data_IF_145238579825
#
_entry.id   IF_145238579825
#
_cell.length_a   1.000
_cell.length_b   1.000
_cell.length_c   1.000
_cell.angle_alpha   90.00
_cell.angle_beta   90.00
_cell.angle_gamma   90.00
#
_symmetry.space_group_name_H-M   'P 1'
#
loop_
_entity.id
_entity.type
_entity.pdbx_description
1 polymer ?
#
# COMPACT_ATOMS: atom_id res chain seq x y z
N UNK A 1 -60.96 15.31 -1.31
CA UNK A 1 -60.95 15.51 -2.86
C UNK A 1 -59.17 15.82 -2.19
N UNK A 2 -57.85 15.54 -3.32
CA UNK A 2 -56.72 15.83 -3.23
C UNK A 2 -56.37 15.85 -2.41
N UNK A 3 -55.06 14.70 -2.57
CA UNK A 3 -53.78 14.35 -1.39
C UNK A 3 -52.81 13.77 -1.97
N UNK A 4 -52.80 13.98 -3.76
CA UNK A 4 -52.31 12.98 -4.47
C UNK A 4 -50.80 13.95 -5.28
N UNK A 5 -50.91 15.34 -5.39
CA UNK A 5 -49.99 16.23 -5.55
C UNK A 5 -48.37 16.35 -4.88
N UNK A 6 -48.52 16.31 -3.62
CA UNK A 6 -47.25 16.15 -3.18
C UNK A 6 -46.41 14.81 -3.10
N UNK A 7 -47.11 13.73 -3.60
CA UNK A 7 -46.60 12.27 -3.37
C UNK A 7 -46.08 12.54 -5.32
N UNK A 8 -46.54 12.97 -6.08
CA UNK A 8 -46.58 12.82 -7.20
C UNK A 8 -44.95 13.95 -7.65
N UNK A 9 -45.28 14.90 -7.37
CA UNK A 9 -43.96 15.64 -7.09
C UNK A 9 -42.67 14.97 -6.47
N UNK A 10 -42.77 14.16 -5.39
CA UNK A 10 -41.75 14.01 -4.77
C UNK A 10 -41.29 12.65 -5.58
N UNK A 11 -42.25 12.22 -6.17
CA UNK A 11 -41.58 10.94 -7.06
C UNK A 11 -40.67 11.27 -8.63
N UNK A 12 -41.30 12.66 -8.96
CA UNK A 12 -40.78 13.15 -10.17
C UNK A 12 -39.16 13.41 -10.00
N UNK A 13 -39.17 13.82 -8.62
CA UNK A 13 -37.55 14.88 -7.88
C UNK A 13 -37.07 13.63 -7.94
N UNK A 14 -37.30 12.77 -7.51
CA UNK A 14 -36.45 11.39 -6.79
C UNK A 14 -36.35 10.62 -8.11
N UNK A 15 -37.43 10.76 -9.15
CA UNK A 15 -36.57 10.38 -10.87
C UNK A 15 -35.50 11.06 -11.37
N UNK A 16 -35.67 12.33 -11.23
CA UNK A 16 -34.45 13.19 -11.30
C UNK A 16 -33.59 13.11 -10.91
N UNK A 17 -33.44 12.65 -9.68
CA UNK A 17 -31.99 12.26 -8.40
C UNK A 17 -31.65 11.57 -9.13
N UNK A 18 -32.18 10.26 -9.29
CA UNK A 18 -31.49 9.18 -9.78
C UNK A 18 -30.88 9.09 -11.31
N UNK A 19 -31.65 9.66 -12.05
CA UNK A 19 -30.86 9.87 -13.45
C UNK A 19 -29.48 10.85 -13.72
N UNK A 20 -29.50 12.10 -12.69
CA UNK A 20 -28.61 12.73 -12.55
C UNK A 20 -27.31 11.73 -11.31
N UNK A 21 -27.80 11.17 -10.78
CA UNK A 21 -26.79 10.32 -10.01
C UNK A 21 -26.05 9.60 -10.98
N UNK A 22 -26.61 8.34 -11.42
CA UNK A 22 -26.53 7.08 -12.51
C UNK A 22 -25.59 8.28 -13.25
N UNK A 23 -25.15 8.88 -13.84
CA UNK A 23 -24.60 9.62 -14.61
C UNK A 23 -23.52 10.25 -14.26
N UNK A 24 -23.14 11.07 -13.03
CA UNK A 24 -22.45 11.29 -12.19
C UNK A 24 -21.17 9.77 -11.55
N UNK A 25 -22.18 8.98 -11.56
CA UNK A 25 -21.64 7.71 -10.85
C UNK A 25 -21.36 6.81 -12.02
N UNK A 26 -21.49 6.54 -12.89
CA UNK A 26 -20.87 6.35 -14.29
C UNK A 26 -19.38 7.25 -14.46
N UNK A 27 -19.29 8.10 -14.58
CA UNK A 27 -17.90 8.97 -14.72
C UNK A 27 -17.34 8.54 -13.74
N UNK A 28 -17.50 8.25 -12.52
CA UNK A 28 -16.69 8.10 -11.60
C UNK A 28 -16.25 6.82 -11.39
N UNK A 29 -17.07 5.90 -12.03
CA UNK A 29 -16.71 4.32 -12.11
C UNK A 29 -15.61 4.09 -13.18
N UNK A 30 -15.58 5.04 -14.33
CA UNK A 30 -14.92 5.19 -15.88
C UNK A 30 -13.74 5.58 -15.54
N UNK A 31 -13.78 6.34 -14.47
CA UNK A 31 -12.36 7.23 -13.78
C UNK A 31 -11.54 6.21 -12.89
N UNK A 32 -12.05 5.40 -12.02
CA UNK A 32 -11.53 4.26 -11.52
C UNK A 32 -10.98 3.06 -12.17
N UNK A 33 -11.70 2.59 -13.33
CA UNK A 33 -11.41 1.95 -14.19
C UNK A 33 -9.95 1.98 -14.72
N UNK A 34 -10.27 3.87 -15.36
CA UNK A 34 -8.72 4.09 -15.66
C UNK A 34 -7.36 3.94 -15.13
N UNK A 35 -8.12 4.33 -13.12
CA UNK A 35 -6.80 4.45 -12.47
C UNK A 35 -6.40 2.97 -11.65
N UNK A 36 -6.96 2.11 -12.31
CA UNK A 36 -6.50 0.50 -12.05
C UNK A 36 -5.49 0.03 -13.31
N UNK A 37 -5.76 0.70 -13.96
CA UNK A 37 -4.15 0.82 -15.14
C UNK A 37 -2.74 1.70 -14.88
N UNK A 38 -2.96 2.36 -14.59
CA UNK A 38 -1.27 3.70 -14.90
C UNK A 38 -1.05 3.90 -13.24
N UNK A 39 -1.73 3.69 -12.27
CA UNK A 39 -0.31 3.58 -10.91
C UNK A 39 -0.44 5.27 -10.70
N UNK A 40 0.13 5.12 -8.98
CA UNK A 40 -0.34 5.88 -8.04
C UNK A 40 0.27 7.35 -7.55
N UNK A 41 0.89 7.25 -7.98
CA UNK A 41 1.53 8.74 -7.10
C UNK A 41 1.74 10.57 -7.44
N UNK A 42 1.07 10.56 -8.64
CA UNK A 42 1.34 11.10 -9.40
C UNK A 42 -0.50 11.60 -9.61
N UNK A 43 -0.97 10.51 -9.87
CA UNK A 43 -2.50 10.67 -9.56
C UNK A 43 -2.98 10.92 -8.32
N UNK A 44 -2.19 10.71 -7.14
CA UNK A 44 -3.14 11.04 -5.93
C UNK A 44 -2.72 12.88 -5.70
N UNK A 45 -1.87 13.10 -5.87
CA UNK A 45 -1.38 14.24 -5.65
C UNK A 45 -2.33 15.30 -6.64
N UNK A 46 -2.87 14.87 -8.26
CA UNK A 46 -3.39 15.41 -8.59
C UNK A 46 -4.90 15.38 -8.25
N UNK A 47 -5.33 14.15 -7.37
CA UNK A 47 -6.89 14.14 -7.37
C UNK A 47 -7.15 14.93 -6.12
N UNK A 48 -6.31 14.81 -4.92
CA UNK A 48 -6.21 15.46 -3.90
C UNK A 48 -6.25 17.12 -4.23
N UNK A 49 -5.66 17.15 -5.42
CA UNK A 49 -5.73 18.80 -5.67
C UNK A 49 -6.64 19.16 -6.52
N UNK A 50 -7.80 18.27 -7.55
CA UNK A 50 -8.49 18.67 -8.23
C UNK A 50 -10.17 18.64 -6.97
N UNK A 51 -9.89 17.65 -5.83
CA UNK A 51 -10.60 17.25 -4.82
C UNK A 51 -10.80 18.62 -3.91
N UNK A 52 -9.37 19.66 -3.85
CA UNK A 52 -9.73 21.08 -3.62
C UNK A 52 -9.90 21.95 -4.01
N UNK A 53 -9.81 21.98 -5.44
CA UNK A 53 -10.17 22.57 -6.64
C UNK A 53 -12.10 22.13 -6.14
N UNK A 54 -12.38 21.40 -6.53
CA UNK A 54 -14.10 20.92 -6.49
C UNK A 54 -14.83 21.62 -5.28
N UNK A 55 -13.67 21.11 -3.90
CA UNK A 55 -14.52 21.41 -2.94
C UNK A 55 -14.21 23.06 -2.58
N UNK A 56 -13.33 23.97 -3.45
CA UNK A 56 -13.49 25.27 -3.38
C UNK A 56 -14.31 25.83 -4.47
N UNK A 57 -15.01 24.97 -5.64
CA UNK A 57 -15.81 25.45 -6.99
C UNK A 57 -17.15 24.94 -5.76
N UNK A 58 -17.41 24.21 -5.63
CA UNK A 58 -18.24 23.62 -4.70
C UNK A 58 -18.64 24.83 -3.12
N UNK A 59 -17.77 25.26 -2.41
CA UNK A 59 -18.01 26.48 -1.86
C UNK A 59 -18.38 27.99 -2.87
N UNK A 60 -17.34 28.27 -3.47
CA UNK A 60 -17.94 29.51 -4.73
C UNK A 60 -19.44 29.21 -5.37
N UNK A 61 -19.63 27.98 -5.68
CA UNK A 61 -20.92 27.97 -5.67
C UNK A 61 -21.86 28.01 -5.19
N UNK A 62 -21.95 27.26 -4.03
CA UNK A 62 -22.77 27.44 -3.10
C UNK A 62 -22.78 29.00 -2.05
N UNK A 63 -21.26 29.94 -2.66
CA UNK A 63 -21.32 30.96 -2.14
C UNK A 63 -21.71 32.08 -2.92
N UNK A 64 -22.17 31.82 -4.05
CA UNK A 64 -22.60 32.41 -5.59
C UNK A 64 -24.49 32.23 -5.63
N UNK A 65 -24.91 30.60 -5.08
CA UNK A 65 -26.60 30.12 -5.22
C UNK A 65 -26.87 31.08 -4.08
N UNK A 66 -25.84 31.42 -2.52
CA UNK A 66 -26.16 32.12 -1.50
C UNK A 66 -26.68 33.76 -1.96
N UNK A 67 -25.55 34.05 -2.93
CA UNK A 67 -25.85 35.31 -2.95
C UNK A 67 -26.78 35.72 -3.94
N UNK A 68 -27.32 34.73 -5.04
CA UNK A 68 -28.07 34.85 -5.58
C UNK A 68 -29.75 34.40 -5.44
N UNK A 69 -29.69 33.83 -4.29
CA UNK A 69 -30.83 33.92 -3.13
C UNK A 69 -31.22 35.10 -2.53
N UNK A 70 -30.38 36.14 -2.33
CA UNK A 70 -30.31 37.59 -2.02
C UNK A 70 -31.17 38.35 -2.66
N UNK A 71 -31.72 38.25 -3.95
CA UNK A 71 -32.56 38.65 -4.96
C UNK A 71 -33.91 39.46 -4.12
N UNK A 72 -33.94 40.96 -4.07
CA UNK A 72 -34.69 41.38 -3.59
C UNK A 72 -36.60 40.42 -3.97
N UNK A 73 -36.54 40.33 -4.97
CA UNK A 73 -37.93 39.35 -5.08
C UNK A 73 -37.86 38.21 -4.17
N UNK A 74 -37.11 37.85 -3.00
CA UNK A 74 -36.69 36.78 -2.23
C UNK A 74 -37.31 37.45 -0.38
N UNK A 75 -37.05 38.48 -0.32
CA UNK A 75 -36.76 39.36 0.86
C UNK A 75 -38.54 39.00 1.30
N UNK A 76 -39.34 39.54 0.77
CA UNK A 76 -40.97 39.68 1.03
C UNK A 76 -41.22 38.60 1.29
N UNK A 77 -40.82 37.34 0.90
CA UNK A 77 -41.10 35.49 1.52
C UNK A 77 -40.48 35.09 2.67
N UNK A 78 -38.86 36.03 3.08
CA UNK A 78 -37.88 35.51 3.73
C UNK A 78 -38.55 36.46 4.83
N UNK A 79 -39.47 37.57 4.93
CA UNK A 79 -39.45 38.43 6.12
C UNK A 79 -41.01 37.42 6.53
N UNK A 80 -41.67 36.84 5.51
CA UNK A 80 -42.80 35.91 5.75
C UNK A 80 -42.80 34.40 6.62
N UNK A 81 -41.18 34.09 6.21
CA UNK A 81 -40.70 33.03 7.05
C UNK A 81 -41.13 31.42 5.82
N UNK A 82 -40.92 31.95 4.49
CA UNK A 82 -41.46 30.77 4.08
C UNK A 82 -40.74 30.16 2.57
N UNK A 83 -39.46 30.44 2.77
CA UNK A 83 -38.43 29.73 1.88
C UNK A 83 -36.83 29.68 2.11
N UNK A 84 -37.21 28.39 2.56
CA UNK A 84 -35.66 27.59 2.63
C UNK A 84 -35.28 27.02 1.77
N UNK A 85 -34.42 26.96 1.06
CA UNK A 85 -34.58 26.20 -0.36
C UNK A 85 -34.30 24.64 -0.61
N UNK A 86 -35.27 24.19 -0.88
CA UNK A 86 -35.00 22.57 -1.19
C UNK A 86 -33.44 22.32 -1.80
N UNK A 87 -33.36 23.08 -2.93
CA UNK A 87 -32.55 22.54 -3.65
C UNK A 87 -30.59 22.68 -2.64
N UNK A 88 -30.57 23.29 -1.74
CA UNK A 88 -29.70 23.57 -0.56
C UNK A 88 -29.48 22.48 -0.13
N UNK A 89 -30.51 21.46 0.03
CA UNK A 89 -30.86 20.20 0.92
C UNK A 89 -30.15 19.09 0.00
N UNK A 90 -30.77 19.75 -1.13
CA UNK A 90 -29.65 18.29 -2.05
C UNK A 90 -28.91 18.08 -2.24
N UNK A 91 -27.93 19.64 -2.59
CA UNK A 91 -26.39 20.09 -2.60
C UNK A 91 -25.52 19.01 -1.55
N UNK A 92 -26.76 19.60 -0.25
CA UNK A 92 -25.89 19.04 1.08
C UNK A 92 -25.83 17.63 1.04
N UNK A 93 -26.83 16.74 0.90
CA UNK A 93 -26.78 15.49 0.94
C UNK A 93 -26.06 14.54 -0.74
N UNK A 94 -26.13 15.20 -1.64
CA UNK A 94 -25.01 15.08 -2.71
C UNK A 94 -23.41 14.93 -1.68
N UNK A 95 -22.78 16.32 -1.49
CA UNK A 95 -21.57 16.87 -0.79
C UNK A 95 -21.28 15.79 0.13
N UNK A 96 -22.52 15.38 0.82
CA UNK A 96 -22.12 14.25 2.23
C UNK A 96 -21.78 12.96 1.46
N UNK A 97 -22.58 12.46 0.30
CA UNK A 97 -22.11 10.89 -0.03
C UNK A 97 -20.93 11.15 -0.81
N UNK A 98 -20.46 12.04 -1.12
CA UNK A 98 -19.16 12.18 -1.90
C UNK A 98 -18.19 11.98 -0.63
N UNK A 99 -17.90 13.18 0.05
CA UNK A 99 -17.33 12.35 1.70
C UNK A 99 -17.25 11.26 2.27
N UNK A 100 -18.04 10.76 2.00
CA UNK A 100 -18.41 9.11 2.58
C UNK A 100 -17.45 8.47 1.63
N UNK A 101 -18.17 9.00 0.33
CA UNK A 101 -17.10 7.64 -0.62
C UNK A 101 -15.36 8.05 -0.33
N UNK A 102 -15.35 9.29 0.17
CA UNK A 102 -13.51 9.60 -0.23
C UNK A 102 -13.10 9.59 1.12
N UNK A 103 -14.10 9.25 2.54
CA UNK A 103 -13.72 8.66 3.65
C UNK A 103 -13.17 7.19 3.31
N UNK A 104 -14.13 6.48 3.18
CA UNK A 104 -14.18 4.72 2.47
C UNK A 104 -13.00 4.38 1.90
N UNK A 105 -12.38 5.29 0.92
CA UNK A 105 -11.43 4.77 -0.19
C UNK A 105 -10.09 5.38 0.52
N UNK A 106 -9.80 6.48 1.55
CA UNK A 106 -8.81 7.28 2.51
C UNK A 106 -8.96 6.13 3.67
N UNK A 107 -9.84 4.86 3.96
CA UNK A 107 -9.78 4.39 5.30
C UNK A 107 -9.03 3.05 4.70
N UNK A 108 -9.69 2.65 3.48
CA UNK A 108 -8.96 1.18 2.68
C UNK A 108 -7.50 1.49 2.81
N UNK A 109 -7.28 3.02 1.64
CA UNK A 109 -5.72 3.40 1.61
C UNK A 109 -4.62 3.17 3.19
N UNK A 110 -5.59 3.45 4.61
CA UNK A 110 -4.74 3.63 6.05
C UNK A 110 -4.90 2.35 6.21
N UNK A 111 -5.56 1.65 5.89
CA UNK A 111 -5.36 -0.21 6.14
C UNK A 111 -4.14 -0.87 5.81
N UNK A 112 -3.89 -0.66 4.39
CA UNK A 112 -3.05 -1.03 3.46
C UNK A 112 -1.43 -0.37 4.11
N UNK A 113 -1.45 0.72 4.10
CA UNK A 113 -0.50 1.00 4.64
C UNK A 113 0.11 1.62 6.47
N UNK A 114 -1.00 0.81 7.28
CA UNK A 114 -1.00 0.02 8.62
C UNK A 114 -0.21 -1.47 8.15
N UNK A 115 -0.94 -1.93 7.26
CA UNK A 115 0.08 -3.02 7.32
C UNK A 115 1.85 -2.85 6.98
N UNK A 116 1.73 -2.18 5.53
CA UNK A 116 2.85 -2.11 5.48
C UNK A 116 3.82 -1.50 6.42
N UNK A 117 3.67 -0.42 7.15
CA UNK A 117 3.98 -0.25 8.49
C UNK A 117 4.23 -1.34 9.61
N UNK A 118 3.62 -2.04 9.55
CA UNK A 118 3.96 -3.19 10.78
C UNK A 118 4.92 -4.15 10.28
N UNK A 119 4.79 -4.47 8.87
CA UNK A 119 5.98 -5.49 8.33
C UNK A 119 6.94 -4.65 8.40
N UNK A 120 7.44 -3.33 7.87
CA UNK A 120 8.36 -2.37 7.89
C UNK A 120 8.85 -2.02 9.59
N UNK A 121 8.09 -2.13 10.44
CA UNK A 121 8.40 -1.98 11.98
C UNK A 121 9.42 -3.42 11.86
N UNK A 122 8.42 -4.47 11.43
CA UNK A 122 9.27 -5.57 11.95
C UNK A 122 10.21 -5.65 11.34
N UNK A 123 10.56 -5.38 10.13
CA UNK A 123 11.76 -5.29 9.33
C UNK A 123 12.96 -4.56 10.43
N UNK A 124 13.06 -3.08 10.75
CA UNK A 124 13.77 -2.27 11.19
C UNK A 124 13.80 -3.01 12.24
N UNK A 125 13.44 -3.75 12.67
CA UNK A 125 13.52 -4.62 14.32
C UNK A 125 14.54 -5.74 14.26
N UNK A 126 14.25 -6.15 12.69
CA UNK A 126 15.12 -7.31 12.09
C UNK A 126 16.96 -6.62 12.10
N UNK A 127 16.77 -5.60 11.23
CA UNK A 127 18.22 -4.78 10.94
C UNK A 127 18.59 -3.88 12.00
N UNK A 128 18.04 -4.10 12.91
CA UNK A 128 18.71 -3.04 14.01
C UNK A 128 19.44 -3.81 14.70
N UNK A 129 18.74 -5.46 14.94
CA UNK A 129 19.54 -6.13 15.49
C UNK A 129 21.04 -6.88 15.25
N UNK A 130 21.38 -6.58 13.93
CA UNK A 130 22.53 -7.51 12.94
C UNK A 130 23.66 -6.25 13.22
N UNK A 131 24.90 -6.55 12.95
CA UNK A 131 25.59 -5.64 12.56
C UNK A 131 25.53 -4.75 11.52
N UNK A 132 26.71 -3.03 11.43
CA UNK A 132 26.14 -2.93 10.62
C UNK A 132 27.03 -3.07 9.06
N UNK A 133 26.42 -2.93 8.33
CA UNK A 133 26.92 -3.05 7.28
C UNK A 133 26.49 -2.37 5.99
N UNK A 134 27.53 -1.86 4.81
CA UNK A 134 27.72 -1.06 3.75
C UNK A 134 27.56 -1.37 2.91
N UNK A 135 26.37 -1.28 1.75
CA UNK A 135 25.96 -1.81 0.31
C UNK A 135 26.44 -0.73 -0.66
N UNK A 136 27.66 -0.72 -1.31
CA UNK A 136 27.48 0.13 -3.09
C UNK A 136 26.64 -0.68 -3.85
N UNK A 137 26.80 0.39 -4.62
CA UNK A 137 25.76 0.47 -5.88
C UNK A 137 26.06 0.60 -6.79
N UNK A 138 26.12 0.53 -8.11
CA UNK A 138 26.64 1.18 -9.73
C UNK A 138 25.65 2.21 -9.86
N UNK A 139 26.43 3.30 -10.54
CA UNK A 139 25.58 3.76 -11.02
C UNK A 139 25.35 3.38 -12.50
N UNK A 140 23.63 4.19 -12.98
CA UNK A 140 23.02 3.82 -14.51
C UNK A 140 23.70 3.90 -15.53
N UNK A 141 25.16 4.63 -15.61
CA UNK A 141 25.61 5.12 -16.63
C UNK A 141 27.02 4.68 -16.87
N UNK A 142 26.88 3.36 -17.60
CA UNK A 142 28.08 2.82 -18.37
C UNK A 142 28.04 2.59 -19.58
N UNK A 143 28.81 2.99 -20.51
CA UNK A 143 28.59 2.77 -21.55
C UNK A 143 29.12 1.19 -21.50
N UNK A 144 29.07 0.93 -22.93
CA UNK A 144 29.62 -0.71 -23.95
C UNK A 144 30.83 -1.35 -23.64
N UNK A 145 32.06 -0.03 -23.94
CA UNK A 145 33.33 -0.08 -23.56
C UNK A 145 34.26 -0.19 -22.60
N UNK A 146 33.20 0.84 -21.26
CA UNK A 146 33.54 0.32 -20.11
C UNK A 146 32.97 -1.10 -19.61
N UNK A 147 32.07 -1.58 -19.44
CA UNK A 147 31.21 -2.94 -19.32
C UNK A 147 32.23 -3.96 -19.04
N UNK A 148 33.41 -4.00 -19.87
CA UNK A 148 34.43 -5.16 -20.03
C UNK A 148 35.32 -5.05 -18.56
N UNK A 149 35.99 -3.57 -18.39
CA UNK A 149 36.87 -3.19 -17.30
C UNK A 149 36.28 -3.03 -15.53
N UNK A 150 35.10 -2.64 -15.74
CA UNK A 150 34.42 -2.57 -15.12
C UNK A 150 34.11 -4.27 -14.11
N UNK A 151 33.51 -4.79 -15.07
CA UNK A 151 33.40 -6.39 -14.91
C UNK A 151 34.37 -7.05 -14.47
N UNK A 152 35.99 -6.92 -14.57
CA UNK A 152 36.94 -7.43 -13.98
C UNK A 152 37.12 -6.79 -12.50
N UNK A 153 37.07 -5.13 -12.81
CA UNK A 153 37.11 -4.68 -11.44
C UNK A 153 36.43 -4.97 -10.18
N UNK A 154 35.42 -5.54 -10.56
CA UNK A 154 34.31 -6.35 -9.68
C UNK A 154 34.92 -7.77 -9.32
N UNK A 155 35.26 -8.19 -9.86
CA UNK A 155 35.70 -9.13 -9.91
C UNK A 155 37.08 -9.54 -8.87
N UNK A 156 38.07 -8.56 -8.99
CA UNK A 156 38.85 -8.38 -8.10
C UNK A 156 38.76 -7.74 -6.50
N UNK A 157 37.16 -6.84 -6.64
CA UNK A 157 36.69 -6.11 -5.60
C UNK A 157 36.00 -7.57 -4.89
N UNK A 158 35.08 -8.41 -5.29
CA UNK A 158 34.68 -9.92 -4.76
C UNK A 158 36.01 -10.42 -3.86
N UNK A 159 36.96 -10.89 -5.36
CA UNK A 159 38.31 -11.54 -4.29
C UNK A 159 38.94 -10.79 -3.18
N UNK A 160 38.59 -9.94 -3.17
CA UNK A 160 39.37 -8.86 -1.62
C UNK A 160 38.07 -8.71 -0.50
N UNK A 161 36.64 -9.13 -0.92
CA UNK A 161 35.60 -9.07 -0.15
C UNK A 161 36.12 -10.48 0.46
N UNK A 162 35.75 -11.45 0.19
CA UNK A 162 36.43 -12.87 0.40
C UNK A 162 37.16 -12.90 1.56
N UNK A 163 38.11 -11.81 2.07
CA UNK A 163 39.17 -12.21 2.79
C UNK A 163 39.13 -11.04 3.79
N UNK A 164 38.07 -10.12 3.37
CA UNK A 164 37.58 -8.29 4.13
C UNK A 164 36.72 -8.83 5.16
N UNK A 165 35.77 -10.15 5.06
CA UNK A 165 34.51 -10.48 5.74
C UNK A 165 33.45 -9.65 4.66
N UNK A 166 33.84 -9.63 4.02
CA UNK A 166 32.68 -9.43 3.04
C UNK A 166 31.46 -10.14 2.29
N UNK A 167 30.54 -9.54 2.58
CA UNK A 167 28.85 -10.77 2.57
C UNK A 167 28.31 -10.73 1.00
N UNK A 168 27.93 -11.79 0.85
CA UNK A 168 27.19 -11.58 -0.59
C UNK A 168 25.89 -12.48 0.00
N UNK A 169 24.99 -12.04 -0.29
CA UNK A 169 23.50 -12.50 -0.42
C UNK A 169 22.69 -11.60 -1.36
N UNK A 170 21.78 -12.40 -2.11
CA UNK A 170 21.47 -12.01 -3.48
C UNK A 170 20.10 -12.94 -3.48
N UNK A 171 18.93 -12.52 -3.15
CA UNK A 171 18.00 -13.36 -3.16
C UNK A 171 16.98 -13.30 -3.81
N UNK A 172 16.59 -14.07 -5.01
CA UNK A 172 15.83 -14.13 -6.35
C UNK A 172 14.22 -13.91 -6.05
N UNK A 173 14.01 -14.11 -5.20
CA UNK A 173 12.39 -14.35 -4.81
C UNK A 173 11.93 -12.92 -4.90
N UNK A 174 12.25 -11.86 -4.82
CA UNK A 174 11.84 -10.15 -5.67
C UNK A 174 11.47 -10.48 -6.71
N UNK A 175 11.90 -11.07 -7.54
CA UNK A 175 11.73 -11.52 -9.20
C UNK A 175 10.97 -11.81 -9.42
N UNK A 176 9.95 -12.55 -8.62
CA UNK A 176 8.59 -13.21 -9.24
C UNK A 176 7.84 -12.44 -9.67
N UNK A 177 7.07 -12.79 -10.84
CA UNK A 177 6.28 -11.58 -11.56
C UNK A 177 4.99 -11.71 -10.66
N UNK A 178 4.55 -10.89 -10.15
CA UNK A 178 3.22 -10.40 -10.08
C UNK A 178 2.37 -10.78 -8.19
N UNK A 179 3.15 -10.32 -7.38
CA UNK A 179 3.02 -9.79 -6.11
C UNK A 179 2.06 -10.93 -5.58
N UNK A 180 2.40 -12.23 -5.82
CA UNK A 180 1.69 -13.53 -5.16
C UNK A 180 2.74 -13.73 -4.26
N UNK A 181 2.37 -13.70 -3.13
CA UNK A 181 2.94 -14.45 -1.68
C UNK A 181 3.65 -15.46 -1.89
N UNK A 182 4.64 -15.33 -2.04
CA UNK A 182 5.44 -17.28 -2.58
C UNK A 182 4.72 -18.00 -1.78
N UNK A 183 4.47 -19.39 -1.84
CA UNK A 183 3.86 -20.44 -1.12
C UNK A 183 4.91 -21.40 -0.92
N UNK A 184 5.71 -20.82 -0.02
CA UNK A 184 6.67 -21.86 0.14
C UNK A 184 6.94 -22.97 0.69
N UNK A 185 5.69 -23.50 0.62
CA UNK A 185 4.97 -25.27 0.59
C UNK A 185 4.87 -25.42 -0.63
N UNK A 186 4.62 -25.12 -1.77
CA UNK A 186 4.72 -25.09 -3.41
C UNK A 186 6.01 -25.28 -3.76
N UNK A 187 5.91 -26.76 -4.44
CA UNK A 187 7.84 -26.78 -5.35
C UNK A 187 7.85 -25.93 -6.40
N UNK A 188 6.70 -25.57 -7.24
CA UNK A 188 6.90 -24.80 -8.13
C UNK A 188 7.58 -22.92 -8.02
N UNK A 189 7.54 -21.92 -6.70
CA UNK A 189 7.81 -21.45 -5.96
C UNK A 189 9.35 -21.38 -5.83
N UNK A 190 9.97 -22.32 -6.04
CA UNK A 190 11.23 -22.28 -6.10
C UNK A 190 11.88 -22.76 -7.55
N UNK A 191 11.23 -22.87 -8.67
CA UNK A 191 11.79 -22.39 -9.62
C UNK A 191 11.37 -21.48 -10.54
N UNK A 192 12.14 -20.79 -11.42
CA UNK A 192 12.07 -19.46 -12.41
C UNK A 192 11.85 -18.04 -11.29
N UNK A 193 12.68 -17.79 -10.63
CA UNK A 193 13.03 -16.98 -9.78
C UNK A 193 12.45 -16.90 -8.38
N UNK A 194 12.30 -17.91 -7.88
CA UNK A 194 11.69 -18.69 -7.06
C UNK A 194 12.61 -17.97 -5.10
N UNK A 195 12.38 -18.95 -4.35
CA UNK A 195 12.64 -18.47 -3.39
C UNK A 195 14.54 -19.42 -2.63
N UNK A 196 14.72 -18.67 -3.39
CA UNK A 196 16.34 -18.78 -3.69
C UNK A 196 17.43 -17.74 -3.20
N UNK A 197 18.59 -18.03 -2.29
CA UNK A 197 19.72 -17.58 -1.60
C UNK A 197 21.15 -17.72 -2.24
N UNK A 198 21.61 -16.50 -2.98
CA UNK A 198 22.69 -16.97 -3.28
C UNK A 198 23.83 -16.15 -2.75
N UNK A 199 24.44 -17.02 -2.01
CA UNK A 199 25.65 -16.78 -0.64
C UNK A 199 27.22 -16.88 -1.03
N UNK A 200 27.77 -16.42 0.20
CA UNK A 200 29.45 -16.69 0.29
C UNK A 200 29.29 -17.19 1.32
N UNK A 201 30.75 -18.31 1.60
CA UNK A 201 31.41 -18.89 2.90
C UNK A 201 31.12 -17.66 4.19
N UNK A 202 31.08 -16.34 4.23
CA UNK A 202 30.75 -15.55 5.49
C UNK A 202 29.72 -15.46 5.58
N UNK A 203 28.23 -15.97 4.93
CA UNK A 203 27.02 -15.84 5.56
C UNK A 203 26.73 -17.22 6.54
N UNK A 204 27.08 -18.24 6.35
CA UNK A 204 27.31 -19.11 7.20
C UNK A 204 27.91 -19.08 8.72
N UNK A 205 29.24 -17.65 8.86
CA UNK A 205 29.65 -17.09 10.35
C UNK A 205 28.32 -16.28 10.42
N UNK A 206 27.40 -15.62 9.88
CA UNK A 206 26.51 -14.60 10.46
C UNK A 206 25.26 -15.62 10.55
N UNK A 207 24.92 -16.05 9.77
CA UNK A 207 23.55 -17.27 10.15
C UNK A 207 24.03 -18.71 10.44
N UNK A 208 23.33 -19.48 11.62
CA UNK A 208 23.58 -20.79 11.56
C UNK A 208 22.45 -21.46 10.85
N UNK A 209 23.03 -22.19 9.99
CA UNK A 209 22.37 -23.16 8.72
C UNK A 209 22.69 -24.80 9.43
N UNK A 210 21.21 -25.31 10.06
CA UNK A 210 21.64 -26.80 10.18
C UNK A 210 21.57 -27.30 9.35
N UNK A 211 22.12 -28.68 8.92
CA UNK A 211 21.87 -29.99 8.45
C UNK A 211 20.86 -30.18 9.07
N UNK A 212 20.18 -31.37 7.84
CA UNK A 212 18.91 -32.58 8.21
C UNK A 212 19.72 -33.03 9.03
N UNK A 213 21.20 -33.31 9.70
CA UNK A 213 21.50 -34.50 10.82
C UNK A 213 21.51 -33.27 12.00
N UNK A 214 20.89 -31.79 11.97
CA UNK A 214 21.49 -31.03 13.26
C UNK A 214 22.62 -30.38 13.15
N UNK A 215 23.35 -31.03 12.48
CA UNK A 215 25.26 -30.43 12.43
C UNK A 215 24.91 -28.80 11.78
N UNK A 216 25.68 -27.79 12.30
CA UNK A 216 26.13 -26.30 11.38
C UNK A 216 27.09 -27.33 10.36
N UNK A 217 26.47 -26.62 9.01
CA UNK A 217 26.94 -26.20 7.76
C UNK A 217 28.27 -24.91 7.45
N UNK A 218 29.44 -25.88 7.23
CA UNK A 218 30.23 -24.77 7.35
C UNK A 218 31.15 -24.86 6.02
N UNK A 219 31.41 -23.57 5.38
CA UNK A 219 32.17 -23.54 4.18
C UNK A 219 33.62 -22.83 4.02
N UNK A 220 34.27 -22.49 3.26
CA UNK A 220 35.30 -22.26 3.03
C UNK A 220 35.22 -21.04 1.88
N UNK A 221 35.43 -19.70 2.15
CA UNK A 221 35.46 -18.98 1.10
C UNK A 221 36.21 -19.38 -0.66
N UNK A 222 37.73 -19.95 -0.69
CA UNK A 222 38.09 -20.48 -1.33
C UNK A 222 37.58 -21.56 -1.97
N UNK A 223 36.82 -22.86 -1.96
CA UNK A 223 35.93 -23.54 -2.15
C UNK A 223 35.69 -24.10 -3.52
N UNK A 224 36.60 -25.01 -4.71
CA UNK A 224 36.17 -24.71 -6.12
C UNK A 224 34.81 -25.30 -6.13
N UNK A 225 33.92 -25.46 -5.57
CA UNK A 225 32.64 -26.64 -5.32
C UNK A 225 31.73 -25.35 -5.42
N UNK A 226 30.62 -25.49 -6.16
CA UNK A 226 29.46 -24.94 -5.88
C UNK A 226 28.85 -25.53 -4.66
N UNK A 227 28.15 -25.52 -3.90
CA UNK A 227 27.07 -26.17 -3.16
C UNK A 227 25.54 -25.51 -2.94
N UNK A 228 24.61 -26.39 -3.60
CA UNK A 228 22.73 -26.22 -3.21
C UNK A 228 22.56 -26.99 -2.17
N UNK A 229 21.82 -26.17 -1.16
CA UNK A 229 21.45 -26.66 -0.28
C UNK A 229 19.71 -26.56 -0.38
N UNK A 230 19.54 -28.07 0.06
CA UNK A 230 17.74 -28.23 -0.26
C UNK A 230 17.31 -27.99 1.07
N UNK A 231 15.93 -27.66 1.48
CA UNK A 231 15.18 -27.91 2.48
C UNK A 231 14.54 -29.41 2.86
N UNK A 232 14.71 -30.40 3.67
CA UNK A 232 14.17 -31.42 3.54
C UNK A 232 13.52 -31.74 2.98
N UNK A 233 12.18 -30.37 3.13
CA UNK A 233 10.70 -31.27 2.08
C UNK A 233 11.22 -31.24 1.09
N UNK A 234 12.30 -30.39 0.07
CA UNK A 234 12.56 -30.70 -1.00
C UNK A 234 13.47 -31.82 -1.69
N UNK A 235 13.64 -32.43 -0.68
CA UNK A 235 14.52 -34.36 -0.73
C UNK A 235 13.99 -34.72 -1.99
N UNK A 236 12.93 -34.96 -2.33
CA UNK A 236 11.97 -35.80 -3.79
C UNK A 236 12.33 -35.21 -4.85
N UNK A 237 12.56 -33.96 -5.11
CA UNK A 237 12.72 -32.92 -6.16
C UNK A 237 14.19 -32.17 -6.57
N UNK A 238 15.52 -33.17 -5.52
CA UNK A 238 16.86 -32.52 -5.18
C UNK A 238 17.35 -32.81 -6.70
N UNK A 239 17.15 -33.89 -7.33
CA UNK A 239 17.89 -33.79 -8.11
C UNK A 239 17.28 -33.15 -9.67
N UNK A 240 15.88 -33.00 -10.07
CA UNK A 240 15.20 -32.05 -10.87
C UNK A 240 16.15 -30.93 -10.66
N UNK A 241 15.87 -30.29 -9.28
CA UNK A 241 15.76 -29.04 -9.31
C UNK A 241 17.51 -28.78 -9.49
N UNK A 242 18.39 -29.61 -8.51
CA UNK A 242 20.03 -29.40 -8.79
C UNK A 242 20.37 -29.42 -10.21
N UNK A 243 19.45 -30.21 -11.85
CA UNK A 243 19.87 -30.10 -13.00
C UNK A 243 19.44 -28.43 -13.65
N UNK A 244 17.85 -28.58 -13.01
CA UNK A 244 17.16 -27.03 -13.73
C UNK A 244 18.46 -25.37 -13.00
N UNK A 245 19.02 -25.38 -11.60
CA UNK A 245 19.50 -24.37 -11.04
C UNK A 245 20.71 -24.31 -12.20
N UNK A 246 21.35 -25.61 -12.02
CA UNK A 246 22.27 -25.64 -12.95
C UNK A 246 22.43 -25.11 -14.19
N UNK A 247 21.62 -25.31 -14.90
CA UNK A 247 21.02 -24.75 -16.20
C UNK A 247 20.77 -23.17 -16.37
N UNK A 248 19.60 -23.12 -15.19
CA UNK A 248 19.28 -21.30 -15.17
C UNK A 248 20.25 -20.75 -15.04
N UNK A 249 21.57 -20.78 -14.17
CA UNK A 249 22.46 -20.02 -13.56
C UNK A 249 23.72 -20.49 -14.45
N UNK A 250 23.46 -21.01 -16.30
CA UNK A 250 24.38 -21.25 -16.87
C UNK A 250 25.57 -21.35 -16.48
N UNK A 251 25.54 -22.23 -15.63
CA UNK A 251 27.20 -22.89 -15.15
C UNK A 251 27.87 -23.59 -16.14
N UNK A 252 28.05 -23.98 -17.47
CA UNK A 252 28.71 -24.68 -18.29
C UNK A 252 29.22 -23.67 -19.29
N UNK A 253 28.61 -22.42 -19.55
CA UNK A 253 29.29 -21.28 -19.84
C UNK A 253 30.19 -20.60 -18.79
N UNK A 254 30.36 -20.77 -17.74
CA UNK A 254 31.75 -20.26 -16.71
C UNK A 254 32.73 -21.43 -16.86
N UNK A 255 32.29 -22.76 -17.48
CA UNK A 255 33.74 -23.73 -17.60
C UNK A 255 34.26 -23.79 -19.04
N UNK A 256 33.29 -23.62 -20.13
CA UNK A 256 33.66 -24.10 -21.40
C UNK A 256 34.82 -23.57 -22.15
N UNK A 257 35.37 -22.45 -21.67
CA UNK A 257 36.78 -22.00 -21.77
C UNK A 257 37.90 -22.26 -21.56
N UNK A 258 37.95 -23.41 -20.22
CA UNK A 258 38.68 -23.64 -19.25
C UNK A 258 38.80 -25.60 -19.70
N UNK A 259 37.61 -26.05 -20.46
CA UNK A 259 37.12 -27.68 -20.89
C UNK A 259 37.09 -28.40 -19.19
N UNK A 260 36.70 -27.61 -18.41
CA UNK A 260 36.36 -28.43 -16.58
C UNK A 260 34.99 -28.44 -16.56
N UNK A 261 34.42 -28.82 -15.91
CA UNK A 261 32.94 -29.25 -15.70
C UNK A 261 32.87 -28.75 -14.21
N UNK A 262 31.74 -27.94 -13.85
CA UNK A 262 31.17 -27.31 -12.83
C UNK A 262 30.85 -28.39 -11.95
N UNK A 263 31.71 -27.87 -10.57
CA UNK A 263 31.82 -29.20 -9.60
C UNK A 263 30.42 -28.17 -8.89
N UNK A 264 29.07 -29.25 -8.86
CA UNK A 264 27.77 -29.06 -7.72
C UNK A 264 27.73 -29.99 -7.08
N UNK A 265 27.90 -29.99 -5.43
CA UNK A 265 27.52 -30.55 -4.16
C UNK A 265 26.69 -29.98 -3.56
N UNK A 266 25.76 -31.10 -3.28
CA UNK A 266 24.34 -30.67 -2.83
C UNK A 266 24.07 -31.31 -1.72
N UNK A 267 23.33 -30.40 -0.46
CA UNK A 267 23.47 -30.50 0.90
C UNK A 267 21.91 -30.79 1.65
N UNK A 268 21.04 -31.11 2.14
CA UNK A 268 19.97 -31.20 2.90
C UNK A 268 20.38 -30.71 4.36
N UNK A 269 19.15 -29.38 3.96
CA UNK A 269 18.77 -28.35 5.40
C UNK A 269 17.41 -28.91 6.14
N UNK A 270 18.04 -29.00 7.78
CA UNK A 270 16.40 -28.68 8.07
C UNK A 270 15.32 -27.97 7.43
N UNK A 271 14.22 -28.32 7.99
CA UNK A 271 13.19 -27.58 7.52
C UNK A 271 12.81 -26.58 8.84
N UNK A 272 11.87 -25.56 8.60
CA UNK A 272 11.54 -24.28 9.41
C UNK A 272 12.82 -23.42 10.19
N UNK A 273 13.56 -23.21 8.53
CA UNK A 273 14.88 -21.94 9.54
C UNK A 273 14.11 -21.04 8.52
N UNK A 274 14.40 -20.34 9.32
CA UNK A 274 14.45 -18.51 8.65
C UNK A 274 15.61 -18.06 8.61
N UNK A 275 16.06 -17.56 6.91
CA UNK A 275 16.90 -16.70 7.16
C UNK A 275 16.93 -15.40 6.00
N UNK A 276 17.57 -14.47 7.01
CA UNK A 276 18.39 -13.31 6.44
C UNK A 276 18.55 -13.22 4.66
N UNK A 277 18.37 -12.29 4.15
CA UNK A 277 18.34 -12.14 2.84
C UNK A 277 19.78 -10.80 2.43
N UNK A 278 19.72 -10.03 3.55
CA UNK A 278 20.71 -9.15 3.47
C UNK A 278 20.47 -8.42 2.51
N UNK A 279 19.89 -7.83 1.87
CA UNK A 279 19.92 -7.17 0.31
C UNK A 279 18.56 -6.05 0.73
N UNK A 280 19.44 -4.40 0.56
CA UNK A 280 18.62 -3.29 0.89
C UNK A 280 17.90 -3.53 -0.82
N UNK A 281 17.97 -3.82 -1.80
CA UNK A 281 17.00 -4.09 -2.85
C UNK A 281 16.14 -4.20 -2.57
N UNK A 282 15.53 -5.35 -1.74
CA UNK A 282 14.03 -5.86 -1.48
C UNK A 282 13.48 -4.97 -0.50
N UNK A 283 13.76 -4.11 -0.11
CA UNK A 283 12.85 -3.05 0.92
C UNK A 283 12.51 -2.31 -0.59
N UNK A 284 13.12 -1.45 -1.71
CA UNK A 284 13.27 -0.84 -2.53
C UNK A 284 11.88 -1.21 -3.68
N UNK A 285 11.90 -2.97 -4.01
CA UNK A 285 10.84 -3.58 -4.44
C UNK A 285 9.28 -3.86 -3.22
N UNK A 286 9.22 -3.44 -2.15
CA UNK A 286 8.07 -3.07 -1.24
C UNK A 286 8.33 -4.65 -0.44
N UNK A 287 9.23 -5.54 -0.17
CA UNK A 287 9.56 -6.84 0.48
C UNK A 287 9.97 -6.35 1.83
N UNK A 288 9.40 -6.37 2.49
CA UNK A 288 9.55 -5.54 3.93
C UNK A 288 10.09 -6.94 5.04
N UNK A 289 9.66 -8.00 4.45
CA UNK A 289 9.88 -9.33 5.51
C UNK A 289 11.49 -9.33 4.93
N UNK A 290 13.00 -9.37 6.31
CA UNK A 290 13.67 -9.45 6.44
C UNK A 290 14.75 -10.96 6.28
N UNK A 291 13.31 -12.00 7.19
CA UNK A 291 13.79 -13.21 6.77
C UNK A 291 13.15 -14.07 5.56
N UNK A 292 13.64 -14.82 5.08
CA UNK A 292 12.69 -15.65 3.74
C UNK A 292 12.45 -17.08 4.80
N UNK A 293 11.58 -18.07 4.83
CA UNK A 293 11.53 -19.80 5.20
C UNK A 293 11.97 -20.33 4.25
N UNK A 294 13.08 -21.24 4.99
CA UNK A 294 13.59 -22.47 3.93
C UNK A 294 14.07 -21.69 2.46
N UNK A 295 14.74 -20.98 1.96
CA UNK A 295 15.15 -21.14 1.33
C UNK A 295 15.60 -21.87 0.72
N UNK A 296 16.03 -22.48 -0.55
CA UNK A 296 17.29 -22.99 -1.30
C UNK A 296 18.49 -22.07 -1.43
N UNK A 297 19.58 -22.66 -0.75
CA UNK A 297 20.62 -21.45 -0.27
C UNK A 297 21.84 -22.21 -1.52
N UNK A 298 22.32 -21.25 -2.38
CA UNK A 298 23.50 -21.82 -3.56
C UNK A 298 24.91 -21.11 -2.69
N UNK A 299 25.69 -21.52 -2.33
CA UNK A 299 27.03 -21.32 -1.81
C UNK A 299 27.79 -21.08 -3.33
N UNK A 300 28.31 -20.41 -3.63
CA UNK A 300 29.33 -19.39 -4.08
C UNK A 300 30.55 -19.25 -3.99
N UNK A 301 31.48 -19.04 -4.43
CA UNK A 301 32.61 -18.44 -4.04
C UNK A 301 33.74 -17.90 -5.71
N UNK A 302 34.31 -17.30 -5.78
CA UNK A 302 35.32 -16.71 -7.11
C UNK A 302 35.89 -18.14 -7.67
N UNK A 303 36.25 -18.92 -6.55
CA UNK A 303 37.08 -20.49 -7.35
C UNK A 303 35.91 -21.34 -8.09
N UNK A 304 34.60 -21.50 -7.18
CA UNK A 304 33.78 -22.40 -7.59
C UNK A 304 33.09 -21.66 -8.80
N UNK A 305 32.91 -20.79 -9.17
CA UNK A 305 33.00 -20.16 -10.41
C UNK A 305 33.89 -20.24 -11.36
N UNK A 306 35.06 -20.95 -11.58
CA UNK A 306 35.79 -20.67 -12.21
C UNK A 306 37.01 -19.50 -12.45
N UNK A 307 36.85 -18.76 -11.79
CA UNK A 307 37.85 -17.55 -11.25
C UNK A 307 37.70 -16.54 -12.30
N UNK A 308 38.82 -15.85 -12.80
CA UNK A 308 38.78 -14.52 -13.59
C UNK A 308 38.42 -15.01 -14.65
N UNK A 309 37.37 -14.77 -14.80
CA UNK A 309 36.67 -14.91 -16.41
C UNK A 309 35.15 -14.21 -16.60
N UNK A 310 35.44 -13.60 -18.01
CA UNK A 310 33.95 -13.02 -18.70
C UNK A 310 32.40 -12.87 -17.86
N UNK A 311 32.23 -14.62 -18.22
CA UNK A 311 31.16 -14.50 -17.94
C UNK A 311 30.72 -14.74 -16.35
N UNK A 312 31.46 -14.92 -15.47
CA UNK A 312 31.78 -14.73 -13.77
C UNK A 312 32.05 -13.96 -13.70
N UNK A 313 32.43 -12.97 -14.27
CA UNK A 313 32.82 -11.07 -13.76
C UNK A 313 31.24 -10.38 -13.99
N UNK A 314 30.43 -10.75 -15.51
CA UNK A 314 29.35 -10.50 -15.46
C UNK A 314 28.45 -10.76 -14.03
N UNK A 315 28.49 -11.68 -14.06
CA UNK A 315 27.29 -12.37 -12.65
C UNK A 315 27.79 -11.74 -11.78
N UNK A 316 29.18 -11.44 -11.39
CA UNK A 316 29.32 -10.77 -9.91
C UNK A 316 28.86 -9.31 -10.01
N UNK A 317 29.08 -8.30 -11.45
CA UNK A 317 28.46 -7.00 -11.65
C UNK A 317 27.25 -7.17 -11.43
N UNK A 318 26.42 -8.05 -11.94
CA UNK A 318 24.83 -7.99 -11.96
C UNK A 318 24.09 -7.92 -10.28
N UNK A 319 25.44 -9.04 -9.33
CA UNK A 319 25.12 -8.60 -7.94
C UNK A 319 25.45 -7.78 -7.32
N UNK A 320 26.55 -7.08 -7.95
CA UNK A 320 26.42 -5.15 -7.34
C UNK A 320 25.79 -4.68 -7.62
N UNK A 321 25.01 -4.30 -9.02
CA UNK A 321 24.36 -3.93 -9.29
C UNK A 321 22.68 -3.85 -8.33
N UNK A 322 22.63 -5.22 -7.86
CA UNK A 322 21.15 -5.20 -7.22
C UNK A 322 21.79 -5.34 -5.57
N UNK A 323 22.65 -4.59 -5.49
CA UNK A 323 22.72 -4.21 -3.86
C UNK A 323 23.21 -5.95 -2.90
N UNK A 324 23.51 -6.70 -3.67
CA UNK A 324 23.88 -8.49 -2.74
C UNK A 324 25.04 -8.09 -2.06
N UNK A 325 25.88 -7.03 -1.90
CA UNK A 325 27.20 -6.86 -1.56
C UNK A 325 27.48 -6.46 -0.32
N UNK A 326 27.45 -6.61 0.61
CA UNK A 326 27.97 -5.72 2.08
C UNK A 326 29.16 -6.25 2.72
N UNK A 327 29.80 -5.08 3.13
CA UNK A 327 30.79 -4.33 4.01
C UNK A 327 30.89 -4.16 5.43
N UNK A 328 31.37 -4.69 6.29
CA UNK A 328 31.49 -4.19 7.79
C UNK A 328 32.37 -2.55 7.76
N UNK A 329 33.64 -2.51 7.16
CA UNK A 329 34.07 -1.25 7.41
C UNK A 329 34.07 -0.55 5.86
N UNK A 330 33.31 1.04 5.95
CA UNK A 330 33.04 1.20 4.81
C UNK A 330 34.99 2.06 4.64
N UNK A 331 35.23 2.29 5.39
CA UNK A 331 37.01 3.07 5.55
C UNK A 331 37.82 2.64 4.07
N UNK A 332 37.77 0.97 4.62
CA UNK A 332 38.76 -0.24 3.95
C UNK A 332 38.13 -0.18 2.36
N UNK A 333 36.33 -0.69 2.60
CA UNK A 333 35.75 -0.68 1.33
C UNK A 333 35.94 0.54 0.24
N UNK A 334 36.12 2.05 0.44
CA UNK A 334 36.17 3.27 -0.24
C UNK A 334 37.61 3.33 -0.65
N UNK A 335 38.62 3.18 0.25
CA UNK A 335 40.22 2.99 -0.26
C UNK A 335 39.83 1.99 -0.98
N UNK A 336 39.49 0.77 -1.25
CA UNK A 336 39.49 -0.45 -2.21
C UNK A 336 39.04 0.11 -3.35
N UNK A 337 38.18 0.75 -3.32
CA UNK A 337 37.33 1.09 -4.25
C UNK A 337 37.82 2.23 -5.09
N UNK A 338 38.30 3.00 -4.53
CA UNK A 338 39.62 4.48 -4.88
C UNK A 338 40.53 3.41 -5.43
N UNK A 339 41.45 2.42 -5.12
CA UNK A 339 42.53 1.99 -5.43
C UNK A 339 42.14 0.67 -7.32
N UNK A 340 41.04 0.43 -6.87
CA UNK A 340 40.52 -0.20 -8.23
C UNK A 340 39.43 0.53 -9.08
N UNK A 341 40.15 1.84 -9.13
CA UNK A 341 39.54 3.11 -10.12
C UNK A 341 37.99 2.71 -10.13
N UNK A 342 37.03 2.19 -8.90
CA UNK A 342 35.46 1.97 -9.64
C UNK A 342 34.82 3.07 -8.52
N UNK A 343 35.83 4.31 -8.39
CA UNK A 343 34.79 5.15 -7.14
C UNK A 343 33.81 6.21 -8.14
N UNK A 344 34.30 6.29 -9.28
CA UNK A 344 33.53 6.81 -10.33
C UNK A 344 31.96 6.31 -10.61
N UNK A 345 32.12 4.90 -10.54
CA UNK A 345 30.89 4.11 -11.12
C UNK A 345 30.35 3.59 -9.74
N UNK A 346 30.61 4.04 -8.53
CA UNK A 346 29.57 3.63 -7.05
C UNK A 346 28.82 4.92 -6.83
N UNK A 347 27.37 5.02 -7.30
CA UNK A 347 26.39 5.64 -7.09
C UNK A 347 25.78 5.95 -5.97
N UNK A 348 25.73 5.47 -4.95
CA UNK A 348 26.12 5.49 -3.49
C UNK A 348 26.31 4.33 -2.66
N UNK A 349 26.32 5.05 -1.51
CA UNK A 349 26.86 3.79 -0.60
C UNK A 349 25.38 3.61 0.82
N UNK A 350 24.88 2.47 0.96
CA UNK A 350 23.80 2.43 1.69
C UNK A 350 24.39 1.87 3.08
N UNK A 351 24.14 2.43 4.17
CA UNK A 351 23.96 1.54 5.31
C UNK A 351 22.15 0.93 5.61
N UNK A 352 22.84 -0.52 5.32
CA UNK A 352 21.57 -0.86 5.44
C UNK A 352 20.65 -1.12 7.08
N UNK A 353 21.01 -0.65 7.62
CA UNK A 353 19.98 -0.42 9.29
C UNK A 353 19.64 1.62 9.42
N UNK A 354 20.55 2.35 8.78
CA UNK A 354 20.34 3.56 8.46
C UNK A 354 19.33 3.37 7.29
N UNK A 355 18.87 2.87 6.48
CA UNK A 355 18.00 2.74 5.37
C UNK A 355 16.68 2.16 5.27
N UNK A 356 16.73 1.38 6.15
CA UNK A 356 15.29 0.36 6.55
C UNK A 356 14.65 1.45 7.47
N UNK A 357 15.43 1.94 8.44
CA UNK A 357 14.91 3.18 9.97
C UNK A 357 14.08 4.49 9.08
N UNK A 358 15.14 4.81 7.92
CA UNK A 358 14.71 5.87 7.09
C UNK A 358 13.30 5.50 6.32
N UNK A 359 13.32 4.34 5.44
CA UNK A 359 11.81 3.63 5.00
C UNK A 359 10.90 3.49 6.30
N UNK A 360 11.06 2.83 7.27
CA UNK A 360 10.21 2.98 7.86
C UNK A 360 9.23 4.49 8.48
N UNK A 361 9.86 5.30 8.63
CA UNK A 361 10.03 6.68 9.58
C UNK A 361 9.11 7.30 8.17
N UNK A 362 9.09 6.83 7.06
CA UNK A 362 8.65 7.97 5.70
C UNK A 362 7.52 7.31 5.23
N UNK A 363 7.17 5.73 5.78
CA UNK A 363 6.07 4.97 6.24
C UNK A 363 4.84 5.49 7.36
N UNK A 364 5.62 6.06 8.26
CA UNK A 364 5.20 5.92 9.64
C UNK A 364 4.44 7.66 9.63
N UNK A 365 5.11 8.16 7.96
CA UNK A 365 4.68 9.91 8.53
C UNK A 365 3.59 9.74 7.66
N UNK A 366 3.57 8.79 6.07
CA UNK A 366 2.57 8.83 5.35
C UNK A 366 1.39 8.44 6.52
N UNK A 367 1.63 7.62 7.54
CA UNK A 367 0.45 6.80 8.20
C UNK A 367 -0.34 8.09 8.55
N UNK A 368 1.13 8.25 9.40
CA UNK A 368 0.18 10.29 10.22
C UNK A 368 -0.25 11.03 9.58
N UNK A 369 0.27 11.32 8.26
CA UNK A 369 -0.65 12.33 7.52
C UNK A 369 -2.05 11.54 7.18
N UNK A 370 -2.05 10.47 6.68
CA UNK A 370 -3.57 9.63 6.77
C UNK A 370 -4.03 9.94 7.18
N UNK A 371 -4.04 9.46 8.93
CA UNK A 371 -4.78 9.73 10.13
C UNK A 371 -5.44 10.80 10.27
N UNK A 372 -4.21 11.84 9.69
CA UNK A 372 -4.91 13.46 10.11
C UNK A 372 -6.02 13.93 9.07
N UNK A 373 -5.55 13.62 7.87
CA UNK A 373 -6.65 13.65 6.91
C UNK A 373 -7.91 13.29 7.20
N UNK A 374 -8.32 11.87 7.58
CA UNK A 374 -8.92 11.30 8.04
C UNK A 374 -9.95 11.75 9.01
N UNK A 375 -9.35 12.24 9.97
CA UNK A 375 -10.25 12.72 11.05
C UNK A 375 -10.47 13.97 10.65
N UNK A 376 -9.77 15.19 9.75
CA UNK A 376 -10.33 16.30 9.38
C UNK A 376 -11.40 16.00 8.30
N UNK A 377 -11.53 14.39 8.01
CA UNK A 377 -12.92 13.98 6.90
C UNK A 377 -13.99 13.60 7.63
N UNK A 378 -14.12 12.84 8.85
CA UNK A 378 -14.60 12.38 9.61
C UNK A 378 -15.29 13.51 10.62
N UNK A 379 -14.52 14.88 10.94
CA UNK A 379 -14.89 16.12 10.96
C UNK A 379 -16.26 16.43 10.04
N UNK A 380 -15.32 17.02 8.74
CA UNK A 380 -16.65 17.31 8.05
C UNK A 380 -17.74 16.29 7.40
N UNK A 381 -17.61 15.31 7.64
CA UNK A 381 -19.00 14.51 7.54
C UNK A 381 -19.87 14.46 8.52
N UNK A 382 -19.65 15.05 9.99
CA UNK A 382 -20.38 14.93 11.11
C UNK A 382 -20.76 16.47 10.69
N UNK A 383 -20.34 17.49 10.18
CA UNK A 383 -20.68 18.74 9.50
C UNK A 383 -21.90 18.72 8.95
N UNK A 384 -21.79 18.16 8.17
CA UNK A 384 -22.72 18.00 6.43
C UNK A 384 -23.85 17.03 7.24
N UNK A 385 -23.59 15.98 8.28
CA UNK A 385 -24.60 15.49 8.35
C UNK A 385 -25.55 16.18 9.62
N UNK A 386 -24.76 17.20 10.73
CA UNK A 386 -25.74 17.75 11.16
C UNK A 386 -26.53 19.24 10.61
N UNK A 387 -25.95 19.62 9.20
CA UNK A 387 -25.99 20.26 8.18
C UNK A 387 -27.19 20.11 7.85
N UNK A 388 -27.51 18.60 6.73
CA UNK A 388 -28.19 18.13 6.50
C UNK A 388 -30.09 18.19 7.11
N UNK A 389 -29.75 17.49 8.72
CA UNK A 389 -30.28 17.77 9.44
C UNK A 389 -31.33 18.78 9.56
N UNK A 390 -30.25 19.90 9.87
CA UNK A 390 -30.63 21.44 10.17
C UNK A 390 -31.23 21.68 9.03
N UNK A 391 -31.03 22.00 7.73
CA UNK A 391 -31.90 22.25 6.97
C UNK A 391 -33.25 21.42 6.58
N UNK A 392 -32.59 20.18 6.74
CA UNK A 392 -34.68 18.99 6.83
C UNK A 392 -35.11 20.00 7.61
N UNK A 393 -35.23 20.12 9.34
CA UNK A 393 -35.88 20.68 10.18
C UNK A 393 -36.46 22.16 9.84
N UNK A 394 -35.61 23.16 9.47
CA UNK A 394 -35.93 23.98 8.62
C UNK A 394 -37.04 24.54 7.52
N UNK A 395 -36.44 23.47 6.50
CA UNK A 395 -37.75 23.38 5.15
C UNK A 395 -39.09 22.47 5.52
N UNK A 396 -39.02 21.61 6.90
CA UNK A 396 -40.34 21.11 6.84
C UNK A 396 -41.12 21.62 8.65
N UNK A 397 -40.47 22.58 9.18
CA UNK A 397 -40.86 23.03 10.39
C UNK A 397 -41.95 23.41 10.39
N UNK A 398 -43.16 23.93 9.89
CA UNK A 398 -44.47 24.01 9.81
C UNK A 398 -45.43 22.93 9.47
N UNK A 399 -44.46 21.63 9.35
CA UNK A 399 -45.53 20.29 8.72
C UNK A 399 -45.05 19.52 9.88
N UNK A 400 -43.80 19.60 10.62
CA UNK A 400 -43.41 18.56 11.25
C UNK A 400 -44.26 19.45 12.73
N UNK A 401 -44.23 20.63 13.06
CA UNK A 401 -45.06 21.09 14.40
C UNK A 401 -46.24 20.79 14.11
N UNK A 402 -47.26 20.66 13.13
CA UNK A 402 -48.31 20.28 12.79
C UNK A 402 -48.80 18.86 13.19
N UNK A 403 -48.23 17.70 13.06
CA UNK A 403 -47.87 16.63 12.99
C UNK A 403 -47.42 16.05 14.58
N UNK A 404 -46.72 17.34 14.91
CA UNK A 404 -46.44 16.33 16.85
C UNK A 404 -47.12 17.08 17.90
N UNK A 405 -47.97 18.23 17.23
CA UNK A 405 -49.48 18.84 17.41
C UNK A 405 -50.24 17.30 17.80
N UNK A 406 -50.49 16.99 16.84
CA UNK A 406 -50.87 16.03 15.95
C UNK A 406 -50.94 14.54 17.02
N UNK A 407 -50.35 14.60 17.90
CA UNK A 407 -49.56 13.47 18.56
C UNK A 407 -49.14 12.45 17.94
N UNK A 408 -48.49 12.66 16.86
CA UNK A 408 -47.64 12.04 15.83
C UNK A 408 -46.38 11.63 16.41
N UNK A 409 -46.13 9.87 16.88
CA UNK A 409 -44.44 9.95 17.68
C UNK A 409 -43.46 10.45 16.46
N UNK A 410 -42.35 10.70 17.12
CA UNK A 410 -41.19 11.52 15.86
C UNK A 410 -40.90 10.87 15.16
N UNK A 411 -40.51 9.17 15.10
CA UNK A 411 -40.46 8.10 14.63
C UNK A 411 -41.27 8.10 13.27
N UNK A 412 -42.97 8.23 13.30
CA UNK A 412 -43.51 8.65 12.04
C UNK A 412 -43.27 9.70 11.46
N UNK A 413 -43.07 11.13 12.11
CA UNK A 413 -43.00 12.41 11.53
C UNK A 413 -41.59 12.25 11.00
N UNK A 414 -40.56 11.50 11.16
CA UNK A 414 -39.61 11.57 10.08
C UNK A 414 -39.07 10.13 9.54
N UNK A 415 -39.79 9.19 9.43
CA UNK A 415 -40.08 7.64 9.17
C UNK A 415 -38.96 8.26 7.32
N UNK A 416 -40.19 8.94 6.78
CA UNK A 416 -39.56 9.32 5.40
C UNK A 416 -37.79 9.84 5.08
N UNK A 417 -37.72 10.44 6.06
CA UNK A 417 -35.91 10.97 5.58
C UNK A 417 -35.04 9.98 6.51
N UNK A 418 -35.54 9.33 7.63
CA UNK A 418 -34.58 8.53 8.01
C UNK A 418 -34.77 7.37 6.77
N UNK A 419 -35.57 7.01 6.27
CA UNK A 419 -35.22 6.06 4.69
C UNK A 419 -34.91 6.21 3.57
N UNK A 420 -34.49 7.53 3.33
CA UNK A 420 -34.01 8.21 2.38
C UNK A 420 -32.20 8.55 2.65
N UNK A 421 -32.13 8.74 3.86
CA UNK A 421 -30.69 8.36 4.24
C UNK A 421 -30.18 6.95 4.64
N UNK A 422 -31.15 5.97 4.89
CA UNK A 422 -31.31 4.43 5.08
C UNK A 422 -31.21 4.27 3.40
N UNK A 423 -31.48 4.30 2.80
CA UNK A 423 -31.55 4.02 1.31
C UNK A 423 -30.04 4.29 0.39
N UNK A 424 -29.99 5.63 0.86
CA UNK A 424 -28.68 6.60 0.10
C UNK A 424 -27.61 5.49 0.42
N UNK A 425 -27.43 5.12 1.42
CA UNK A 425 -26.10 4.34 2.39
C UNK A 425 -26.01 2.74 1.87
N UNK A 426 -27.24 2.79 1.84
CA UNK A 426 -26.96 1.12 1.40
C UNK A 426 -26.90 1.20 0.08
N UNK A 427 -27.60 1.56 -0.64
CA UNK A 427 -27.28 2.15 -2.19
C UNK A 427 -26.16 2.16 -2.32
N UNK A 428 -24.80 2.63 -1.32
CA UNK A 428 -23.58 3.14 -1.26
C UNK A 428 -22.87 1.42 -1.35
N UNK A 429 -23.50 1.08 -0.10
CA UNK A 429 -22.67 -0.40 0.45
C UNK A 429 -22.99 -1.48 -0.96
N UNK A 430 -24.11 -1.25 -1.60
CA UNK A 430 -24.35 -1.98 -2.66
C UNK A 430 -23.50 -2.29 -3.33
N UNK A 431 -23.03 -0.96 -4.18
CA UNK A 431 -22.26 -0.54 -4.96
C UNK A 431 -20.45 -0.77 -4.62
N UNK A 432 -20.19 -0.26 -3.64
CA UNK A 432 -19.12 -1.02 -3.06
C UNK A 432 -19.02 -2.59 -3.21
N UNK A 433 -20.09 -2.90 -2.45
CA UNK A 433 -19.45 -4.71 -2.84
C UNK A 433 -19.21 -5.39 -4.10
N UNK A 434 -19.92 -4.80 -5.07
CA UNK A 434 -20.00 -5.18 -6.20
C UNK A 434 -18.39 -4.99 -6.79
N UNK A 435 -17.88 -3.84 -6.25
CA UNK A 435 -16.60 -3.76 -6.64
C UNK A 435 -15.70 -4.29 -6.13
N UNK A 436 -15.93 -4.43 -4.73
CA UNK A 436 -14.40 -5.37 -4.02
C UNK A 436 -15.43 -5.87 -3.09
N UNK A 437 -16.00 -7.39 -3.39
CA UNK A 437 -16.20 -8.05 -2.90
C UNK A 437 -15.54 -8.47 -1.61
N UNK A 438 -16.00 -8.68 -0.33
CA UNK A 438 -15.23 -9.27 0.64
C UNK A 438 -14.59 -8.78 1.93
N UNK A 439 -14.45 -7.48 1.59
CA UNK A 439 -13.99 -6.35 2.76
C UNK A 439 -15.10 -6.13 3.62
N UNK A 440 -14.38 -6.56 4.35
CA UNK A 440 -15.42 -6.65 6.27
C UNK A 440 -15.19 -5.17 6.78
N UNK A 441 -14.27 -4.77 6.42
CA UNK A 441 -13.98 -2.95 6.72
C UNK A 441 -14.94 -1.99 6.04
N UNK A 442 -15.94 -2.43 4.92
CA UNK A 442 -16.60 -1.88 4.23
C UNK A 442 -18.07 -1.54 4.92
N UNK A 443 -18.34 -3.06 4.97
CA UNK A 443 -19.45 -3.09 5.65
C UNK A 443 -19.37 -2.66 7.08
N UNK A 444 -18.31 -2.70 7.96
CA UNK A 444 -18.13 -1.43 9.57
C UNK A 444 -18.39 -0.86 9.31
N UNK A 445 -17.57 0.36 8.47
CA UNK A 445 -17.86 1.84 7.60
C UNK A 445 -18.92 2.20 7.62
N UNK A 446 -19.84 1.45 6.46
CA UNK A 446 -21.52 1.96 6.86
C UNK A 446 -22.92 1.70 7.49
N UNK A 447 -21.96 0.68 8.16
CA UNK A 447 -22.51 0.53 9.69
C UNK A 447 -22.27 1.28 10.80
N UNK A 448 -21.64 2.13 10.96
CA UNK A 448 -20.95 3.30 11.21
C UNK A 448 -21.59 4.85 11.05
N UNK A 449 -21.29 4.84 9.86
CA UNK A 449 -22.15 5.85 9.72
C UNK A 449 -23.78 6.23 9.27
N UNK A 450 -24.01 4.95 8.96
CA UNK A 450 -25.64 5.05 9.31
C UNK A 450 -26.28 5.25 10.98
N UNK A 451 -25.16 4.52 11.51
CA UNK A 451 -25.61 4.79 13.21
C UNK A 451 -25.43 6.09 13.47
N UNK A 452 -24.52 6.93 12.98
CA UNK A 452 -24.20 8.45 13.20
C UNK A 452 -25.30 9.20 12.73
N UNK A 453 -25.83 8.85 11.25
CA UNK A 453 -26.38 10.03 10.70
C UNK A 453 -28.02 9.64 11.34
N UNK A 454 -28.57 8.35 12.11
CA UNK A 454 -29.47 8.51 12.59
C UNK A 454 -29.82 9.16 13.97
N UNK A 455 -28.13 8.82 14.77
CA UNK A 455 -28.19 9.30 15.88
C UNK A 455 -28.40 10.82 15.96
N UNK A 456 -27.78 11.93 15.17
CA UNK A 456 -27.78 12.96 14.76
C UNK A 456 -29.61 13.22 14.37
N UNK A 457 -29.39 12.67 13.37
CA UNK A 457 -31.55 13.02 13.52
C UNK A 457 -32.15 12.70 14.53
N UNK A 458 -31.84 11.85 15.40
CA UNK A 458 -32.71 11.71 16.64
C UNK A 458 -32.25 13.16 17.64
N UNK A 459 -31.16 13.02 17.78
CA UNK A 459 -30.45 13.88 18.51
C UNK A 459 -31.30 15.81 18.29
N UNK A 460 -31.48 15.78 17.10
CA UNK A 460 -31.82 16.93 16.48
C UNK A 460 -33.49 16.81 16.91
N UNK A 461 -33.89 16.09 16.37
CA UNK A 461 -35.39 15.37 16.42
C UNK A 461 -36.34 16.03 17.78
N UNK A 462 -35.04 15.63 18.85
CA UNK A 462 -36.04 15.64 20.36
C UNK A 462 -35.34 17.17 20.86
N UNK A 463 -34.64 17.97 20.35
CA UNK A 463 -34.35 19.65 20.22
C UNK A 463 -35.27 20.33 19.86
N UNK A 464 -36.26 19.84 18.49
CA UNK A 464 -36.92 20.86 18.29
C UNK A 464 -38.04 20.36 18.76
N UNK A 465 -38.27 19.18 19.34
CA UNK A 465 -39.81 19.03 20.34
C UNK A 465 -39.39 20.06 21.29
N UNK A 466 -38.17 20.30 21.95
CA UNK A 466 -37.91 20.72 23.16
C UNK A 466 -38.48 22.39 22.97
N UNK A 467 -37.68 22.89 21.73
CA UNK A 467 -37.93 24.14 21.52
C UNK A 467 -39.42 24.34 21.46
N UNK A 468 -40.02 23.93 20.30
CA UNK A 468 -41.52 23.65 20.24
C UNK A 468 -42.55 23.79 21.32
N UNK A 469 -42.44 22.86 22.38
CA UNK A 469 -42.56 22.91 23.62
C UNK A 469 -42.66 24.62 24.72
N UNK A 470 -41.32 24.58 24.49
CA UNK A 470 -40.55 26.41 25.53
C UNK A 470 -41.31 27.14 24.57
N UNK A 471 -41.45 27.40 23.04
CA UNK A 471 -42.44 27.96 22.56
C UNK A 471 -43.46 28.30 22.72
N UNK A 472 -44.16 27.30 22.74
CA UNK A 472 -45.79 27.13 23.33
C UNK A 472 -46.20 27.62 24.33
N UNK A 473 -45.22 27.57 25.61
CA UNK A 473 -45.25 28.01 26.96
C UNK A 473 -45.24 28.98 27.28
N UNK A 474 -44.51 30.01 26.45
CA UNK A 474 -44.61 31.59 25.96
C UNK A 474 -42.31 31.54 26.99
N UNK A 475 -41.86 30.84 27.16
CA UNK A 475 -40.84 30.37 27.99
C UNK A 475 -39.25 31.10 27.03
N UNK A 476 -39.67 31.86 25.77
CA UNK A 476 -38.55 32.15 24.63
C UNK A 476 -39.15 33.76 24.07
#
# INVERSE_FOLDING_TARGET
>A
MSNSGGSLHFCRDQLFFFSIYSVMFGIVSLMIFFVHHWGTFWITAYFSLLLYFSQILVYLLGGLIWSWSFRVSTILPAVRGNTKSRLTLTIVLIVKTATELIILFSLITLVQQLVINQKSKTQVATWSSLQTRYSPSLSLDITGKEQLSEDRQTYKLVKWATNHHGLISNYAGYNSDGGQHLNFENYTDYYNGGNVLMVNAEYFKQNKVVSKSGSSLIFYPDDSKIHILFPQKLSNKKKELTKMYTEQMGLQHFFENNHKVPQVKTHLMKNNQLRYTYSPAGIDLGYYDAKVPDPVIIVISPESLNGDNENADRLWNAMLSNNAFSFKNYGELNQKLVSLGMYKQIGAYTNIKSYAGKIYHDQEQKVTRLIVILGLMIGLLVFECFLACSLYFGIYQQAQAVRIFMGQSLVKVHYKFALLLSSLLVGELILMLNLRPGMVIVMEYYIAVLFLSLSILLVKSKLNVANIKNSLRGEL
#
